data_IF_442428227366
#
_entry.id   IF_442428227366
#
_cell.length_a   1.000
_cell.length_b   1.000
_cell.length_c   1.000
_cell.angle_alpha   90.00
_cell.angle_beta   90.00
_cell.angle_gamma   90.00
#
_symmetry.space_group_name_H-M   'P 1'
#
loop_
_entity.id
_entity.type
_entity.pdbx_description
1 polymer ?
#
# COMPACT_ATOMS: atom_id res chain seq x y z
N UNK A 1 6.48 9.95 22.25
CA UNK A 1 6.61 10.42 20.98
C UNK A 1 6.39 12.01 20.66
N UNK A 2 7.18 11.77 19.41
CA UNK A 2 7.32 13.36 18.91
C UNK A 2 6.08 13.84 18.68
N UNK A 3 5.85 15.52 18.47
CA UNK A 3 4.44 15.95 17.88
C UNK A 3 3.94 15.98 16.35
N UNK A 4 5.26 15.46 15.55
CA UNK A 4 5.34 15.01 14.36
C UNK A 4 4.71 13.54 14.35
N UNK A 5 5.59 12.74 15.19
CA UNK A 5 4.84 11.26 15.28
C UNK A 5 3.88 11.48 15.65
N UNK A 6 2.93 12.25 16.55
CA UNK A 6 1.48 12.01 17.18
C UNK A 6 0.62 12.49 15.98
N UNK A 7 1.18 13.89 14.88
CA UNK A 7 -0.13 14.10 14.11
C UNK A 7 -0.09 12.66 13.26
N UNK A 8 0.85 12.08 12.52
CA UNK A 8 0.58 11.02 11.61
C UNK A 8 0.05 9.93 12.12
N UNK A 9 0.73 9.59 13.45
CA UNK A 9 -0.10 8.78 14.18
C UNK A 9 -1.77 9.33 14.13
N UNK A 10 -1.96 9.64 14.26
CA UNK A 10 -3.52 10.31 14.82
C UNK A 10 -4.10 9.86 13.15
N UNK A 11 -3.64 10.66 12.21
CA UNK A 11 -4.26 10.34 10.69
C UNK A 11 -4.24 9.19 9.79
N UNK A 12 -3.47 8.28 10.60
CA UNK A 12 -3.53 6.65 10.28
C UNK A 12 -4.50 6.09 11.09
N UNK A 13 -4.44 6.70 12.30
CA UNK A 13 -5.71 6.02 13.23
C UNK A 13 -7.13 5.96 12.98
N UNK A 14 -7.21 7.32 12.36
CA UNK A 14 -8.59 8.23 11.64
C UNK A 14 -8.84 7.05 10.43
N UNK A 15 -7.64 7.12 9.66
CA UNK A 15 -8.00 6.62 8.62
C UNK A 15 -7.94 4.98 8.35
N UNK A 16 -7.77 4.31 9.31
CA UNK A 16 -7.30 2.74 9.31
C UNK A 16 -8.49 2.19 10.69
N UNK A 17 -8.26 2.80 11.51
CA UNK A 17 -8.58 1.85 12.63
C UNK A 17 -10.04 1.64 12.93
N UNK A 18 -10.75 0.00 12.45
CA UNK A 18 -11.64 -0.51 12.51
C UNK A 18 -12.30 -0.45 11.06
N UNK A 19 -11.79 -0.11 10.09
CA UNK A 19 -11.76 -0.32 8.63
C UNK A 19 -11.54 -2.28 8.48
N UNK A 20 -12.66 -2.65 7.82
CA UNK A 20 -12.30 -4.06 7.27
C UNK A 20 -11.34 -4.15 5.70
N UNK A 21 -10.55 -4.84 5.61
CA UNK A 21 -10.02 -5.23 4.33
C UNK A 21 -11.20 -5.76 3.54
N UNK A 22 -11.92 -5.48 2.38
CA UNK A 22 -12.87 -6.06 1.80
C UNK A 22 -12.12 -7.03 0.57
N UNK A 23 -11.10 -6.20 0.16
CA UNK A 23 -10.42 -6.62 -1.16
C UNK A 23 -9.01 -6.88 -1.46
N UNK A 24 -8.04 -7.88 -1.95
CA UNK A 24 -6.84 -7.74 -1.65
C UNK A 24 -5.92 -8.39 -3.05
N UNK A 25 -5.64 -7.27 -3.91
CA UNK A 25 -5.17 -7.17 -5.00
C UNK A 25 -3.52 -6.51 -5.50
N UNK A 26 -3.68 -7.21 -6.33
CA UNK A 26 -2.02 -6.30 -7.25
C UNK A 26 -2.70 -5.13 -7.94
N UNK A 27 -2.02 -4.11 -7.98
CA UNK A 27 -2.46 -2.83 -8.39
C UNK A 27 -2.12 -3.30 -10.04
N UNK A 28 -3.92 -3.05 -11.07
CA UNK A 28 -3.59 -3.72 -12.59
C UNK A 28 -2.49 -2.37 -13.77
N UNK A 29 -2.64 -2.78 -14.68
CA UNK A 29 -1.46 -2.48 -15.54
C UNK A 29 -2.03 -1.06 -15.45
N UNK A 30 -2.41 -0.88 -15.79
CA UNK A 30 -3.38 0.65 -15.70
C UNK A 30 -3.29 1.51 -14.34
N UNK A 31 -3.29 0.53 -13.48
CA UNK A 31 -3.29 1.87 -12.09
C UNK A 31 -1.98 2.19 -12.23
N UNK A 32 -0.99 1.32 -12.41
CA UNK A 32 0.62 1.63 -12.43
C UNK A 32 0.94 2.52 -13.19
N UNK A 33 0.36 2.23 -14.69
CA UNK A 33 0.51 3.19 -15.53
C UNK A 33 0.52 4.69 -15.24
N UNK A 34 -1.06 5.13 -14.56
CA UNK A 34 -1.79 6.12 -14.05
C UNK A 34 -0.42 6.97 -13.34
N UNK A 35 -0.11 6.08 -12.20
CA UNK A 35 1.14 6.30 -11.00
C UNK A 35 2.41 6.43 -11.64
N UNK A 36 2.68 6.09 -13.11
CA UNK A 36 4.22 6.30 -13.79
C UNK A 36 5.23 5.24 -13.63
N UNK A 37 4.93 3.87 -12.43
CA UNK A 37 5.09 2.65 -12.16
C UNK A 37 5.57 1.89 -13.48
N UNK A 38 6.24 1.28 -13.18
CA UNK A 38 6.74 -0.37 -13.96
C UNK A 38 6.30 -1.66 -13.13
N UNK A 39 6.22 -1.42 -11.96
CA UNK A 39 6.19 -2.67 -11.18
C UNK A 39 4.44 -2.16 -10.60
N UNK A 40 4.00 -3.31 -10.11
CA UNK A 40 2.71 -3.48 -9.72
C UNK A 40 2.45 -4.14 -7.88
N UNK A 41 2.24 -2.99 -6.96
CA UNK A 41 2.21 -3.18 -5.77
C UNK A 41 1.02 -3.65 -5.11
N UNK A 42 0.49 -4.08 -3.76
CA UNK A 42 -0.47 -4.61 -3.47
C UNK A 42 -1.24 -3.54 -2.82
N UNK A 43 -2.54 -3.74 -2.96
CA UNK A 43 -3.61 -3.06 -2.87
C UNK A 43 -4.54 -3.17 -1.96
N UNK A 44 -4.86 -2.85 -0.38
CA UNK A 44 -5.90 -3.20 -0.11
C UNK A 44 -6.95 -2.02 0.22
N UNK A 45 -8.27 -2.84 -0.40
CA UNK A 45 -9.78 -2.06 -0.34
C UNK A 45 -10.17 -2.02 0.79
N UNK A 46 -10.86 -1.20 1.42
CA UNK A 46 -11.55 -0.80 2.49
C UNK A 46 -12.74 -0.80 2.30
N UNK A 47 -13.65 -1.38 3.52
CA UNK A 47 -15.33 -1.41 3.34
C UNK A 47 -15.88 -0.20 3.03
N UNK A 48 -14.68 0.81 3.00
CA UNK A 48 -15.39 2.75 3.30
C UNK A 48 -15.42 3.28 1.89
N UNK A 49 -14.35 1.94 0.68
CA UNK A 49 -13.96 2.72 -0.64
C UNK A 49 -12.91 2.88 -1.11
N UNK A 50 -12.34 3.18 0.12
CA UNK A 50 -10.72 3.53 0.26
C UNK A 50 -9.70 2.56 0.16
N UNK A 51 -8.35 3.02 -0.95
CA UNK A 51 -7.56 1.99 -1.32
C UNK A 51 -6.20 2.48 -0.61
N UNK A 52 -5.81 1.59 0.31
CA UNK A 52 -4.58 1.59 0.50
C UNK A 52 -3.04 1.34 0.14
N UNK A 53 -2.42 1.86 -0.78
CA UNK A 53 -1.20 1.46 -1.90
C UNK A 53 0.20 1.54 -0.56
N UNK A 54 0.58 0.92 -0.83
CA UNK A 54 2.36 0.15 -0.36
C UNK A 54 3.64 1.08 -1.40
N UNK A 55 3.63 2.31 -0.92
CA UNK A 55 4.60 3.13 -1.49
C UNK A 55 6.39 2.80 -1.23
N UNK A 56 7.01 2.78 -1.96
CA UNK A 56 8.55 3.06 -1.81
C UNK A 56 9.15 3.50 -1.19
N UNK A 57 8.34 4.84 -0.96
CA UNK A 57 8.67 6.16 -0.25
C UNK A 57 7.65 6.93 -0.32
N UNK A 58 7.84 8.31 0.17
CA UNK A 58 6.90 9.60 0.89
C UNK A 58 6.80 10.73 -0.69
N UNK A 59 7.23 10.18 -1.34
CA UNK A 59 7.35 10.87 -2.63
C UNK A 59 6.11 10.46 -3.47
N UNK A 60 6.27 8.88 -3.38
CA UNK A 60 5.33 8.10 -3.75
C UNK A 60 5.71 7.49 -5.27
N UNK A 61 7.42 7.34 -5.23
CA UNK A 61 7.87 6.96 -6.36
C UNK A 61 7.51 4.93 -5.87
N UNK A 62 7.60 4.48 -7.21
CA UNK A 62 7.18 3.18 -7.61
C UNK A 62 6.33 2.29 -6.26
N UNK A 63 5.97 0.85 -6.38
CA UNK A 63 5.06 0.40 -5.02
C UNK A 63 6.53 -0.23 -4.43
N UNK A 64 5.97 -0.16 -3.41
CA UNK A 64 6.01 -0.73 -1.85
C UNK A 64 6.32 -2.79 -1.67
N UNK A 65 7.00 -3.24 -1.44
CA UNK A 65 6.67 -4.34 -0.70
C UNK A 65 5.64 -4.73 0.19
N UNK A 66 4.55 -5.34 0.49
CA UNK A 66 4.14 -5.76 2.18
C UNK A 66 4.58 -6.64 3.06
N UNK A 67 4.82 -6.38 4.01
CA UNK A 67 5.43 -7.57 5.37
C UNK A 67 4.25 -7.98 6.52
N UNK A 68 4.15 -9.10 6.33
CA UNK A 68 3.25 -9.48 6.88
C UNK A 68 4.13 -10.28 8.15
N UNK A 69 3.94 -9.65 8.96
CA UNK A 69 4.74 -9.94 10.38
C UNK A 69 3.74 -10.84 11.45
N UNK A 70 3.63 -12.23 11.86
CA UNK A 70 2.97 -12.66 13.05
C UNK A 70 3.93 -13.24 13.85
N UNK A 71 3.28 -13.63 15.03
CA UNK A 71 4.48 -14.45 16.31
C UNK A 71 5.05 -15.40 15.43
N UNK A 72 4.86 -16.50 14.45
CA UNK A 72 5.18 -17.38 14.09
C UNK A 72 5.98 -16.92 12.55
N UNK A 73 5.67 -16.34 11.70
CA UNK A 73 5.38 -16.09 10.28
C UNK A 73 6.08 -14.79 9.90
N UNK A 74 6.84 -14.65 8.89
CA UNK A 74 6.99 -13.57 8.02
C UNK A 74 6.61 -14.09 6.42
N UNK A 75 5.54 -13.12 6.19
CA UNK A 75 5.93 -13.41 4.79
C UNK A 75 5.66 -11.86 3.79
N UNK A 76 6.72 -11.78 2.97
CA UNK A 76 6.67 -10.72 2.05
C UNK A 76 5.95 -10.92 0.88
N UNK A 77 5.05 -10.05 1.02
CA UNK A 77 4.68 -9.62 -0.58
C UNK A 77 5.14 -8.65 -1.42
N UNK A 78 6.03 -9.72 -2.68
CA UNK A 78 6.87 -8.59 -3.57
C UNK A 78 6.22 -7.81 -4.51
N UNK A 79 6.84 -6.74 -4.79
CA UNK A 79 6.15 -6.07 -6.25
C UNK A 79 6.18 -6.88 -7.30
N UNK A 80 5.85 -6.52 -8.80
CA UNK A 80 5.70 -7.84 -9.44
C UNK A 80 5.71 -6.83 -10.57
N UNK A 81 6.60 -6.97 -11.54
CA UNK A 81 6.82 -6.08 -12.66
C UNK A 81 5.97 -6.72 -13.61
N UNK A 82 5.78 -5.56 -14.34
CA UNK A 82 4.24 -5.35 -14.94
C UNK A 82 4.74 -4.83 -16.25
N UNK A 83 5.98 -5.19 -17.00
CA UNK A 83 6.47 -4.34 -18.07
C UNK A 83 6.36 -3.04 -18.32
N UNK A 84 7.42 -2.19 -19.01
CA UNK A 84 6.94 -0.75 -19.83
C UNK A 84 5.61 -0.65 -20.63
N UNK A 85 4.86 -0.08 -20.86
CA UNK A 85 3.92 0.86 -21.27
C UNK A 85 4.12 1.90 -22.09
N UNK A 86 4.83 1.00 -23.11
CA UNK A 86 4.93 2.15 -24.12
C UNK A 86 4.36 2.74 -24.51
#
# INVERSE_FOLDING_TARGET
MTEIETRWTNEATRALVGRRIVKVQYLGKKDCENMGWDDSGIALILDNGNTVIVQQDDEGNGPGALLILSKTTEVILPTLYVGHVS
#
